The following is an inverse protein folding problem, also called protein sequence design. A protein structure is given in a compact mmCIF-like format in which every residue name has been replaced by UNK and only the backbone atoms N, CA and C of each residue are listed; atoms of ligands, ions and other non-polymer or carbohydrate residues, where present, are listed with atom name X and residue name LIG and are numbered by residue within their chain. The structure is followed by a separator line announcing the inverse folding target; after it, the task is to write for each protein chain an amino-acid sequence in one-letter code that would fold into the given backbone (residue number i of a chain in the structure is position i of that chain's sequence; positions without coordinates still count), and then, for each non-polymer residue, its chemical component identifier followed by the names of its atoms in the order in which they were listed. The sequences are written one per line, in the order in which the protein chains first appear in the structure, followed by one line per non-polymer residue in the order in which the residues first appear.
data_IF_215623383728
#
_entry.id   IF_215623383728
#
_cell.length_a   1.000
_cell.length_b   1.000
_cell.length_c   1.000
_cell.angle_alpha   90.00
_cell.angle_beta   90.00
_cell.angle_gamma   90.00
#
_symmetry.space_group_name_H-M   'P 1'
#
loop_
_entity.id
_entity.type
_entity.pdbx_description
1 polymer ?
#
# COMPACT_ATOMS: atom_id res chain seq x y z
N UNK A 1 -14.12 16.72 8.43
CA UNK A 1 -13.79 15.96 7.07
C UNK A 1 -13.18 14.55 7.48
N UNK A 2 -13.71 13.78 6.98
CA UNK A 2 -12.96 12.22 7.34
C UNK A 2 -11.55 12.04 5.89
N UNK A 3 -11.18 11.41 6.70
CA UNK A 3 -10.00 10.74 5.76
C UNK A 3 -10.57 9.59 4.67
N UNK A 4 -10.40 9.69 3.65
CA UNK A 4 -10.70 8.15 3.25
C UNK A 4 -9.94 7.13 2.82
N UNK A 5 -9.79 6.18 3.81
CA UNK A 5 -9.27 5.05 3.94
C UNK A 5 -10.46 4.05 3.59
N UNK A 6 -9.85 3.26 2.34
CA UNK A 6 -10.43 2.32 1.29
C UNK A 6 -9.93 1.00 2.19
N UNK A 7 -10.23 -0.10 2.50
CA UNK A 7 -10.01 -1.37 2.79
C UNK A 7 -10.69 -2.37 1.98
N UNK A 8 -9.66 -2.91 1.38
CA UNK A 8 -9.71 -4.09 0.45
C UNK A 8 -9.96 -5.16 1.47
N UNK A 9 -10.84 -6.07 1.32
CA UNK A 9 -10.89 -7.48 2.40
C UNK A 9 -11.86 -8.56 1.27
N UNK A 10 -10.93 -9.56 1.35
CA UNK A 10 -11.47 -10.60 0.94
C UNK A 10 -11.42 -11.76 1.79
N UNK A 11 -13.03 -12.48 1.98
CA UNK A 11 -12.91 -13.87 3.09
C UNK A 11 -12.41 -12.99 4.34
N UNK A 12 -12.92 -12.31 4.61
CA UNK A 12 -12.36 -11.85 6.22
C UNK A 12 -11.05 -11.24 6.48
N UNK A 13 -9.93 -11.05 4.92
CA UNK A 13 -8.81 -10.98 5.12
C UNK A 13 -8.72 -9.62 4.50
N UNK A 14 -7.44 -8.90 5.15
CA UNK A 14 -7.06 -7.70 4.39
C UNK A 14 -6.20 -7.90 3.70
N UNK A 15 -6.66 -7.30 2.24
CA UNK A 15 -5.78 -7.45 1.53
C UNK A 15 -5.14 -6.22 0.92
N UNK A 16 -5.73 -5.08 0.70
CA UNK A 16 -4.78 -3.72 1.19
C UNK A 16 -5.73 -2.84 1.80
N UNK A 17 -5.10 -1.10 1.59
CA UNK A 17 -5.69 -0.32 2.59
C UNK A 17 -4.99 0.74 1.24
N UNK A 18 -6.07 1.58 0.64
CA UNK A 18 -5.64 2.74 -0.31
C UNK A 18 -6.13 3.63 0.39
N UNK A 19 -5.11 4.69 0.34
CA UNK A 19 -5.77 6.17 1.33
C UNK A 19 -5.38 6.93 0.18
N UNK A 20 -6.70 8.06 0.48
CA UNK A 20 -7.10 9.07 -0.81
C UNK A 20 -5.84 10.10 0.02
N UNK A 21 -5.95 11.04 -1.05
CA UNK A 21 -5.12 12.25 -1.26
C UNK A 21 -5.57 13.12 -0.16
N UNK A 22 -6.74 13.00 0.33
CA UNK A 22 -7.17 13.59 1.82
C UNK A 22 -6.84 13.45 2.77
N UNK A 23 -5.91 12.72 3.32
CA UNK A 23 -4.62 13.07 4.01
C UNK A 23 -4.06 14.31 4.03
N UNK A 24 -3.81 14.65 3.05
CA UNK A 24 -3.02 16.25 3.16
C UNK A 24 -4.07 17.00 3.43
N UNK A 25 -4.78 16.76 3.96
CA UNK A 25 -5.60 18.28 5.04
C UNK A 25 -5.12 17.72 6.36
N UNK A 26 -4.76 16.72 6.93
CA UNK A 26 -4.36 16.64 8.06
C UNK A 26 -3.15 17.47 8.73
N UNK A 27 -3.05 17.92 10.35
CA UNK A 27 -2.27 18.30 10.62
C UNK A 27 -1.53 17.47 12.19
N UNK A 28 -0.16 18.16 12.07
CA UNK A 28 0.45 17.29 12.94
C UNK A 28 0.67 15.97 12.49
N UNK A 29 0.76 15.02 13.07
CA UNK A 29 1.63 13.75 13.30
C UNK A 29 0.15 12.81 13.02
N UNK A 30 -0.17 12.03 12.31
CA UNK A 30 -1.29 10.97 12.04
C UNK A 30 -0.99 9.66 11.42
N UNK A 31 -1.21 8.56 12.26
CA UNK A 31 -0.76 7.43 11.57
C UNK A 31 -1.95 6.73 10.79
N UNK A 32 -2.01 6.55 9.72
CA UNK A 32 -3.41 6.06 8.52
C UNK A 32 -3.26 4.75 8.70
N UNK A 33 -2.85 3.75 9.69
CA UNK A 33 -2.68 2.72 9.46
C UNK A 33 -2.88 1.82 11.47
N UNK A 34 -3.31 1.02 11.25
CA UNK A 34 -3.49 0.41 12.76
C UNK A 34 -2.24 0.36 13.31
N UNK A 35 -2.36 0.61 14.63
CA UNK A 35 -1.22 0.34 15.50
C UNK A 35 -0.50 -1.00 15.63
N UNK A 36 -1.15 -2.20 15.22
CA UNK A 36 -1.27 -2.71 15.55
C UNK A 36 -0.55 -3.65 14.10
N UNK A 37 -0.74 -3.01 12.87
CA UNK A 37 0.20 -3.50 11.92
C UNK A 37 1.23 -3.27 11.88
N UNK A 38 2.44 -4.59 11.07
CA UNK A 38 4.10 -4.38 11.15
C UNK A 38 4.29 -3.29 10.38
N UNK A 39 4.01 -2.64 9.25
CA UNK A 39 4.00 -1.42 9.02
C UNK A 39 3.34 -0.34 8.80
N UNK A 40 3.86 0.45 9.37
CA UNK A 40 2.97 2.10 9.50
C UNK A 40 3.43 3.03 8.36
N UNK A 41 2.16 3.82 8.27
CA UNK A 41 2.27 4.63 7.43
C UNK A 41 2.32 5.98 8.17
N UNK A 42 2.48 6.95 8.30
CA UNK A 42 2.32 7.96 8.84
C UNK A 42 2.82 9.53 8.33
N UNK A 43 1.68 10.30 8.62
CA UNK A 43 1.34 11.76 7.68
C UNK A 43 2.06 12.62 8.55
N UNK A 44 2.51 13.23 8.43
CA UNK A 44 3.07 14.74 9.38
C UNK A 44 3.40 16.00 8.17
N UNK A 45 2.70 16.70 9.14
CA UNK A 45 2.59 18.26 8.42
C UNK A 45 2.79 18.88 9.81
N UNK A 46 3.68 20.26 9.64
CA UNK A 46 4.49 21.07 10.36
C UNK A 46 4.64 22.56 9.85
N UNK A 47 4.22 23.62 11.07
CA UNK A 47 4.49 24.69 10.12
C UNK A 47 6.31 24.71 10.27
N UNK A 48 6.85 25.68 9.73
CA UNK A 48 7.84 26.41 9.89
C UNK A 48 8.37 26.17 11.28
N UNK A 49 9.79 26.31 11.80
CA UNK A 49 9.93 26.49 13.18
C UNK A 49 9.48 25.23 14.05
N UNK A 50 8.78 24.46 13.82
CA UNK A 50 8.51 23.22 14.31
C UNK A 50 9.52 22.36 14.66
N UNK A 51 9.83 22.18 16.15
CA UNK A 51 10.92 21.03 15.81
C UNK A 51 10.42 19.43 16.69
N UNK A 52 11.02 18.76 15.85
CA UNK A 52 10.50 17.26 16.36
C UNK A 52 11.48 16.63 17.21
N UNK A 53 11.41 16.35 18.04
CA UNK A 53 12.68 16.30 19.59
C UNK A 53 13.27 14.89 19.17
N UNK A 54 14.55 15.05 18.88
CA UNK A 54 15.33 14.17 18.81
C UNK A 54 15.09 12.73 19.88
N UNK A 55 14.78 11.60 18.83
CA UNK A 55 14.70 10.43 19.48
C UNK A 55 15.42 8.66 19.14
N UNK A 56 15.47 8.16 19.97
CA UNK A 56 16.06 6.46 19.49
C UNK A 56 14.82 5.85 19.54
N UNK A 57 14.90 4.74 18.57
CA UNK A 57 14.21 3.77 18.86
C UNK A 57 14.24 2.53 19.03
N UNK A 58 13.88 1.97 20.49
CA UNK A 58 14.45 0.91 20.91
C UNK A 58 14.31 -0.49 19.94
N UNK A 59 15.60 -1.46 20.46
CA UNK A 59 15.02 -2.77 19.64
C UNK A 59 14.10 -3.25 19.97
N UNK A 60 13.09 -3.92 18.89
CA UNK A 60 12.08 -4.77 19.46
C UNK A 60 12.20 -5.98 18.38
N UNK A 61 11.81 -7.00 18.57
CA UNK A 61 11.51 -8.09 17.99
C UNK A 61 10.07 -7.76 17.36
N UNK A 62 10.11 -8.39 15.76
CA UNK A 62 8.92 -7.87 15.26
C UNK A 62 8.65 -9.55 14.63
N UNK A 63 7.58 -10.32 14.53
CA UNK A 63 7.50 -11.54 13.21
C UNK A 63 6.67 -11.03 12.57
N UNK A 64 7.06 -10.79 11.02
CA UNK A 64 6.43 -10.38 9.67
C UNK A 64 6.47 -11.83 9.41
N UNK A 65 5.23 -12.41 9.06
CA UNK A 65 4.55 -13.56 8.57
C UNK A 65 4.13 -13.28 6.65
N UNK A 66 4.38 -11.86 6.27
CA UNK A 66 3.91 -11.80 4.87
C UNK A 66 4.38 -10.10 4.86
N UNK A 67 5.40 -10.27 3.53
CA UNK A 67 5.53 -9.28 3.27
C UNK A 67 4.41 -8.05 2.66
N UNK A 68 4.68 -6.64 3.13
CA UNK A 68 4.01 -5.73 3.18
C UNK A 68 4.43 -4.26 2.16
N UNK A 69 3.89 -4.34 1.27
CA UNK A 69 4.72 -3.47 0.12
C UNK A 69 3.41 -2.27 -0.12
N UNK A 70 4.44 -1.04 -0.24
CA UNK A 70 3.54 0.42 0.22
C UNK A 70 3.60 1.29 -1.04
N UNK A 71 3.09 1.48 -1.66
CA UNK A 71 3.21 2.52 -2.98
C UNK A 71 2.59 3.95 -3.11
N UNK A 72 3.29 5.02 -3.49
CA UNK A 72 3.27 5.63 -3.25
C UNK A 72 3.09 6.18 -5.02
N UNK A 73 1.88 6.87 -5.53
CA UNK A 73 2.02 7.79 -7.18
C UNK A 73 2.33 8.90 -6.76
N UNK A 74 3.24 9.08 -7.62
CA UNK A 74 3.60 10.98 -8.18
C UNK A 74 3.28 10.84 -9.10
N UNK A 75 2.80 10.07 -10.17
CA UNK A 75 2.39 11.07 -11.44
C UNK A 75 1.68 9.80 -12.27
N UNK A 76 0.67 10.10 -12.56
CA UNK A 76 -0.22 9.01 -14.07
C UNK A 76 -0.97 8.13 -13.20
N UNK A 77 -1.03 6.93 -13.76
CA UNK A 77 -2.44 5.78 -13.41
C UNK A 77 -1.45 4.00 -13.51
N UNK A 78 -1.84 3.70 -12.25
CA UNK A 78 -1.59 2.25 -11.90
C UNK A 78 -3.03 1.51 -11.61
N UNK A 79 -2.98 0.36 -12.48
CA UNK A 79 -4.03 -0.78 -12.15
C UNK A 79 -3.64 -1.51 -11.31
N UNK A 80 -3.70 -1.93 -9.86
CA UNK A 80 -3.92 -3.03 -8.94
C UNK A 80 -4.59 -3.66 -9.68
N UNK A 81 -4.49 -5.10 -9.68
CA UNK A 81 -5.08 -6.65 -10.08
C UNK A 81 -5.06 -7.31 -8.87
N UNK A 82 -6.45 -7.19 -8.10
CA UNK A 82 -5.53 -8.35 -7.06
C UNK A 82 -6.30 -9.81 -7.26
N UNK A 83 -5.51 -11.02 -6.76
CA UNK A 83 -5.56 -12.47 -6.55
C UNK A 83 -5.82 -13.13 -5.18
N UNK A 84 -6.28 -13.78 -5.22
CA UNK A 84 -6.67 -15.14 -3.88
C UNK A 84 -5.01 -15.61 -3.86
N UNK A 85 -5.41 -16.39 -2.66
CA UNK A 85 -3.85 -17.51 -2.52
C UNK A 85 -3.88 -18.71 -3.49
N UNK A 86 -5.25 -18.60 -4.08
CA UNK A 86 -5.03 -19.82 -5.15
C UNK A 86 -4.85 -19.49 -6.40
N UNK A 87 -4.46 -17.79 -7.18
CA UNK A 87 -4.18 -17.44 -7.99
C UNK A 87 -4.90 -16.96 -8.53
N UNK A 88 -6.15 -17.13 -8.45
CA UNK A 88 -7.90 -16.71 -8.78
C UNK A 88 -7.87 -15.02 -8.10
N UNK A 89 -7.88 -14.56 -9.96
CA UNK A 89 -8.52 -12.94 -9.99
C UNK A 89 -9.57 -12.69 -9.35
N UNK A 90 -9.69 -11.38 -8.68
CA UNK A 90 -10.99 -11.06 -8.06
C UNK A 90 -11.18 -9.75 -8.70
N UNK A 91 -10.43 -8.89 -8.99
CA UNK A 91 -10.82 -7.26 -9.32
C UNK A 91 -9.65 -6.52 -9.44
N UNK A 92 -9.57 -5.55 -9.99
CA UNK A 92 -8.99 -4.47 -9.78
C UNK A 92 -8.86 -3.22 -9.18
N UNK A 93 -8.33 -2.26 -9.07
CA UNK A 93 -8.16 -0.58 -8.72
C UNK A 93 -7.40 -0.09 -9.30
N UNK A 94 -7.75 1.19 -9.73
CA UNK A 94 -6.99 2.37 -10.29
C UNK A 94 -6.56 3.30 -9.23
N UNK A 95 -5.03 3.08 -9.04
CA UNK A 95 -4.83 3.89 -8.14
C UNK A 95 -3.77 5.39 -8.91
N UNK A 96 -3.85 6.64 -8.17
CA UNK A 96 -3.60 7.28 -9.35
C UNK A 96 -2.46 8.89 -8.17
N UNK A 97 -1.88 9.61 -8.83
CA UNK A 97 -1.62 10.88 -8.45
C UNK A 97 -2.14 11.22 -7.35
N UNK A 98 -1.10 11.14 -6.03
CA UNK A 98 -1.42 11.72 -4.73
C UNK A 98 -2.16 10.73 -3.51
N UNK A 99 -2.28 9.43 -4.71
CA UNK A 99 -2.92 8.42 -3.54
C UNK A 99 -1.51 7.41 -3.24
N UNK A 100 -2.09 6.40 -2.17
CA UNK A 100 -0.95 5.82 -1.35
C UNK A 100 -2.10 4.16 -1.44
N UNK A 101 -1.51 3.16 -1.62
CA UNK A 101 -1.98 1.74 -1.64
C UNK A 101 -0.97 1.06 -0.50
N UNK A 102 -1.18 0.21 0.35
CA UNK A 102 -0.64 -0.83 0.99
C UNK A 102 -1.11 -1.92 0.79
N UNK A 103 -0.04 -2.99 0.29
CA UNK A 103 -0.41 -3.75 0.21
C UNK A 103 -0.31 -5.23 1.20
N UNK A 104 -0.94 -5.83 1.88
CA UNK A 104 -0.73 -6.84 3.20
C UNK A 104 -0.51 -8.01 2.84
N UNK A 105 -1.95 -8.38 1.84
CA UNK A 105 -2.11 -10.03 1.69
C UNK A 105 -2.65 -10.42 0.29
N UNK A 106 -2.58 -11.74 0.06
CA UNK A 106 -3.46 -12.43 -1.27
C UNK A 106 -1.92 -11.86 -2.27
N UNK A 107 -2.47 -12.22 -3.96
CA UNK A 107 -1.46 -11.99 -4.76
C UNK A 107 -2.37 -10.75 -5.49
N UNK A 108 -1.24 -10.09 -6.19
CA UNK A 108 -1.26 -8.69 -6.42
C UNK A 108 -0.26 -8.34 -7.78
N UNK A 109 -0.85 -7.34 -9.21
CA UNK A 109 -0.84 -7.46 -10.12
C UNK A 109 -0.34 -6.08 -10.37
N UNK A 110 0.57 -5.34 -11.23
CA UNK A 110 0.41 -3.79 -11.72
C UNK A 110 0.06 -3.72 -13.37
N UNK A 111 -0.33 -3.07 -13.91
CA UNK A 111 -0.76 -2.75 -15.11
C UNK A 111 -0.86 -1.24 -15.26
N UNK A 112 0.65 -0.62 -15.76
CA UNK A 112 0.57 1.17 -16.00
C UNK A 112 -0.86 1.17 -17.05
N UNK A 113 -1.47 2.38 -16.57
CA UNK A 113 -2.71 2.84 -17.58
C UNK A 113 -2.21 4.26 -17.92
N UNK A 114 -1.17 4.72 -17.64
CA UNK A 114 -0.90 6.28 -17.85
C UNK A 114 0.59 6.29 -17.10
N UNK A 115 1.58 7.02 -17.93
CA UNK A 115 2.82 6.86 -17.68
C UNK A 115 3.31 7.12 -16.07
N UNK A 116 3.66 6.38 -15.40
CA UNK A 116 3.56 6.41 -14.02
C UNK A 116 5.06 7.08 -12.96
N UNK A 117 5.28 7.27 -12.22
CA UNK A 117 6.46 7.72 -11.34
C UNK A 117 5.86 7.27 -10.11
N UNK A 118 6.39 6.34 -9.23
CA UNK A 118 6.08 6.03 -7.90
C UNK A 118 7.22 5.09 -6.80
N UNK A 119 7.04 5.18 -5.36
CA UNK A 119 7.67 4.37 -4.69
C UNK A 119 7.24 3.02 -4.71
N UNK A 120 8.58 1.90 -3.54
CA UNK A 120 7.54 0.71 -3.55
C UNK A 120 8.51 0.97 -2.00
N UNK A 121 8.13 1.01 -0.72
CA UNK A 121 8.21 0.39 0.30
C UNK A 121 8.11 -0.76 0.44
N UNK A 122 8.82 -1.45 0.90
CA UNK A 122 8.93 -3.18 1.88
C UNK A 122 9.38 -3.13 2.20
N UNK A 123 9.15 -4.19 3.59
CA UNK A 123 10.43 -5.44 4.34
C UNK A 123 11.48 -5.66 3.74
N UNK A 124 12.67 -5.45 3.74
CA UNK A 124 13.79 -6.41 3.41
C UNK A 124 14.35 -7.76 4.35
N UNK A 125 15.30 -8.59 4.14
CA UNK A 125 16.16 -8.15 2.83
C UNK A 125 15.19 -8.32 1.86
N UNK A 126 15.72 -8.48 0.27
CA UNK A 126 15.05 -9.10 -0.59
C UNK A 126 16.29 -10.31 -1.02
N UNK A 127 15.14 -11.34 -1.14
CA UNK A 127 15.67 -12.53 -2.27
C UNK A 127 14.92 -12.69 -2.89
N UNK A 128 15.78 -12.44 -4.22
CA UNK A 128 14.69 -12.48 -6.02
C UNK A 128 14.12 -13.98 -5.70
N UNK A 129 15.28 -15.32 -5.33
CA UNK A 129 14.52 -16.75 -5.26
C UNK A 129 13.60 -17.30 -4.47
N UNK A 130 13.20 -16.23 -3.12
CA UNK A 130 12.36 -16.88 -2.13
C UNK A 130 11.38 -15.82 -2.00
N UNK A 131 11.13 -14.28 -2.33
CA UNK A 131 10.69 -13.84 -1.95
C UNK A 131 8.82 -13.29 -2.96
N UNK A 132 8.66 -14.05 -3.93
CA UNK A 132 8.05 -14.06 -5.18
C UNK A 132 7.76 -14.94 -5.92
N UNK A 133 6.62 -15.53 -6.63
CA UNK A 133 6.25 -16.53 -7.01
C UNK A 133 5.30 -15.90 -7.98
N UNK A 134 6.12 -15.99 -9.46
CA UNK A 134 5.49 -15.08 -10.49
C UNK A 134 4.31 -15.81 -11.08
N UNK A 135 3.42 -15.80 -11.70
CA UNK A 135 2.08 -16.17 -12.23
C UNK A 135 1.25 -15.88 -13.25
N UNK A 136 0.70 -16.03 -14.41
CA UNK A 136 -0.38 -15.46 -15.43
C UNK A 136 -1.05 -14.25 -15.02
N UNK A 137 -0.72 -13.26 -15.49
CA UNK A 137 -1.72 -11.52 -15.37
C UNK A 137 -3.20 -11.81 -15.83
N UNK A 138 -4.23 -11.45 -15.54
CA UNK A 138 -5.20 -11.43 -16.03
C UNK A 138 -5.34 -11.34 -17.32
N UNK A 139 -6.19 -11.50 -18.42
CA UNK A 139 -6.55 -10.62 -19.69
C UNK A 139 -7.07 -9.54 -19.46
N UNK A 140 -6.93 -8.52 -20.07
CA UNK A 140 -7.75 -6.90 -20.33
C UNK A 140 -9.52 -7.16 -20.28
N UNK A 141 -9.08 -8.28 -21.32
CA UNK A 141 -10.85 -8.30 -21.53
C UNK A 141 -11.57 -8.75 -20.53
N UNK A 142 -10.93 -9.37 -19.55
CA UNK A 142 -11.68 -9.90 -18.30
C UNK A 142 -11.70 -9.02 -16.85
N UNK A 143 -11.03 -8.07 -17.11
CA UNK A 143 -10.90 -6.99 -15.98
C UNK A 143 -11.76 -6.54 -15.44
N UNK A 144 -12.56 -6.38 -14.19
CA UNK A 144 -13.67 -5.88 -13.69
C UNK A 144 -12.85 -5.12 -12.45
N UNK A 145 -13.18 -3.65 -13.05
CA UNK A 145 -12.66 -2.18 -12.11
C UNK A 145 -13.96 -2.38 -11.16
N UNK A 146 -14.02 -2.10 -9.49
CA UNK A 146 -14.54 -2.02 -8.57
C UNK A 146 -14.06 -0.24 -7.87
#
# INVERSE_FOLDING_TARGET
MSIMIKKIIHKKKLFALIIDKSFRKLKGVNFLTNPKDTQQIGFMKHKRKHVIQPHLHKKRLTKILFTTEVIIIFKGILRVDFYDNKKKYLFSKKISKGQIIMLVSGGHGFKVIKDVEMIEIKQGPFNPSKDKKKFKYIDDNKIRLK
#
